data_IF_588322522012
#
_entry.id   IF_588322522012
#
_cell.length_a   1.000
_cell.length_b   1.000
_cell.length_c   1.000
_cell.angle_alpha   90.00
_cell.angle_beta   90.00
_cell.angle_gamma   90.00
#
_symmetry.space_group_name_H-M   'P 1'
#
loop_
_entity.id
_entity.type
_entity.pdbx_description
1 polymer ?
#
# COMPACT_ATOMS: atom_id res chain seq x y z
N UNK A 1 27.34 37.13 21.65
CA UNK A 1 26.27 36.16 20.01
C UNK A 1 24.98 35.56 20.64
N UNK A 2 23.98 36.08 20.25
CA UNK A 2 22.86 35.88 20.72
C UNK A 2 22.54 34.58 19.09
N UNK A 3 22.33 33.43 20.25
CA UNK A 3 22.01 32.43 18.71
C UNK A 3 21.02 32.36 18.76
N UNK A 4 20.04 32.51 17.79
CA UNK A 4 19.24 32.86 16.86
C UNK A 4 17.94 32.00 16.82
N UNK A 5 17.37 31.62 17.55
CA UNK A 5 16.37 30.43 17.73
C UNK A 5 15.14 29.77 16.34
N UNK A 6 15.24 30.95 15.39
CA UNK A 6 14.71 30.71 13.95
C UNK A 6 15.63 29.34 13.16
N UNK A 7 16.54 29.52 13.53
CA UNK A 7 17.72 28.12 12.83
C UNK A 7 17.09 26.84 13.15
N UNK A 8 16.55 26.39 14.30
CA UNK A 8 16.85 25.05 15.30
C UNK A 8 15.07 25.02 14.64
N UNK A 9 14.25 25.79 14.45
CA UNK A 9 12.41 25.59 14.20
C UNK A 9 12.47 25.04 12.86
N UNK A 10 13.23 25.19 11.74
CA UNK A 10 13.12 24.79 10.11
C UNK A 10 13.68 23.88 10.34
N UNK A 11 14.83 23.10 10.95
CA UNK A 11 15.02 22.02 10.50
C UNK A 11 14.25 21.20 11.37
N UNK A 12 13.56 21.17 12.01
CA UNK A 12 12.59 20.07 13.19
C UNK A 12 11.38 19.51 11.38
N UNK A 13 11.42 20.65 10.39
CA UNK A 13 9.72 20.32 10.05
C UNK A 13 9.96 19.57 8.44
N UNK A 14 11.28 19.59 8.12
CA UNK A 14 11.52 18.84 6.87
C UNK A 14 12.26 17.31 7.13
N UNK A 15 12.85 17.28 8.28
CA UNK A 15 14.25 16.06 8.23
C UNK A 15 12.70 14.91 8.88
N UNK A 16 12.45 14.01 8.13
CA UNK A 16 12.11 12.29 8.14
C UNK A 16 12.40 11.98 9.34
N UNK A 17 11.91 11.79 10.80
CA UNK A 17 12.22 11.14 11.67
C UNK A 17 12.95 10.18 11.25
N UNK A 18 14.03 10.05 11.82
CA UNK A 18 15.10 8.80 12.16
C UNK A 18 15.32 7.62 12.29
N UNK A 19 13.96 7.41 13.24
CA UNK A 19 13.33 6.50 13.46
C UNK A 19 12.51 5.85 12.22
N UNK A 20 11.99 6.84 11.97
CA UNK A 20 10.80 6.00 10.28
C UNK A 20 11.71 5.74 9.19
N UNK A 21 12.76 6.24 9.26
CA UNK A 21 13.72 5.68 8.08
C UNK A 21 14.58 4.24 8.54
N UNK A 22 15.10 4.06 9.76
CA UNK A 22 15.06 2.74 9.98
C UNK A 22 13.94 2.40 10.19
N UNK A 23 13.12 2.36 10.51
CA UNK A 23 11.65 1.39 10.32
C UNK A 23 11.46 0.80 8.37
N UNK A 24 11.84 1.53 7.75
CA UNK A 24 11.52 1.34 6.53
C UNK A 24 12.68 0.36 6.12
N UNK A 25 13.76 0.81 6.39
CA UNK A 25 15.09 -0.44 6.41
C UNK A 25 14.51 -1.68 6.86
N UNK A 26 14.15 -1.76 8.50
CA UNK A 26 13.18 -2.70 8.68
C UNK A 26 12.66 -3.54 8.13
N UNK A 27 12.03 -2.69 7.26
CA UNK A 27 10.71 -3.34 6.43
C UNK A 27 11.35 -4.23 5.27
N UNK A 28 12.15 -3.48 4.82
CA UNK A 28 12.68 -3.90 3.28
C UNK A 28 14.20 -5.02 3.54
N UNK A 29 14.70 -5.07 4.63
CA UNK A 29 15.15 -6.12 5.01
C UNK A 29 14.06 -7.60 5.08
N UNK A 30 13.07 -7.11 5.70
CA UNK A 30 11.94 -8.06 6.13
C UNK A 30 11.87 -8.90 5.22
N UNK A 31 12.23 -8.48 4.00
CA UNK A 31 11.41 -9.23 2.86
C UNK A 31 12.63 -10.09 1.95
N UNK A 32 13.59 -9.74 2.46
CA UNK A 32 14.83 -11.19 2.49
C UNK A 32 14.43 -11.88 3.18
N UNK A 33 14.62 -11.64 4.11
CA UNK A 33 14.13 -12.53 5.23
C UNK A 33 13.08 -13.46 5.19
N UNK A 34 12.02 -13.03 4.84
CA UNK A 34 10.63 -13.83 4.18
C UNK A 34 11.43 -14.36 3.15
N UNK A 35 12.00 -14.48 2.37
CA UNK A 35 12.73 -15.01 1.05
C UNK A 35 13.25 -16.26 1.43
N UNK A 36 14.25 -16.07 2.62
CA UNK A 36 15.22 -17.40 3.30
C UNK A 36 14.04 -18.46 4.42
N UNK A 37 13.45 -17.22 5.00
CA UNK A 37 11.87 -18.05 5.35
C UNK A 37 11.23 -19.04 5.18
N UNK A 38 10.72 -18.40 3.58
CA UNK A 38 9.51 -19.59 2.64
C UNK A 38 10.35 -20.74 2.51
N UNK A 39 11.85 -20.83 2.09
CA UNK A 39 12.41 -21.46 1.65
C UNK A 39 12.88 -22.54 2.38
N UNK A 40 13.19 -22.12 3.89
CA UNK A 40 13.71 -23.30 4.80
C UNK A 40 12.38 -23.84 5.06
N UNK A 41 11.12 -22.94 5.38
CA UNK A 41 9.84 -23.47 5.70
C UNK A 41 8.98 -24.26 4.87
N UNK A 42 9.42 -24.34 3.40
CA UNK A 42 8.59 -24.84 2.18
C UNK A 42 7.40 -24.18 2.21
N UNK A 43 6.88 -23.08 2.54
CA UNK A 43 5.81 -22.56 2.61
C UNK A 43 5.23 -22.00 1.04
N UNK A 44 5.93 -22.51 0.07
CA UNK A 44 5.46 -22.41 -1.52
C UNK A 44 4.41 -22.49 -1.73
N UNK A 45 3.17 -23.34 -1.59
CA UNK A 45 1.96 -24.29 -1.64
C UNK A 45 1.40 -23.03 -0.92
N UNK A 46 1.46 -22.29 0.29
CA UNK A 46 0.42 -21.57 0.17
C UNK A 46 0.68 -19.98 -0.07
N UNK A 47 1.55 -20.10 -0.66
CA UNK A 47 2.16 -18.68 -2.26
C UNK A 47 1.79 -18.43 -3.08
N UNK A 48 1.86 -20.00 -3.78
CA UNK A 48 1.11 -19.77 -5.38
C UNK A 48 0.14 -20.28 -5.34
N UNK A 49 -0.74 -20.60 -4.39
CA UNK A 49 -2.27 -20.90 -4.86
C UNK A 49 -2.58 -19.66 -5.23
N UNK A 50 -2.60 -19.09 -3.69
CA UNK A 50 -3.66 -17.40 -4.05
C UNK A 50 -2.97 -16.60 -4.75
N UNK A 51 -1.56 -16.87 -4.96
CA UNK A 51 -1.11 -16.00 -5.61
C UNK A 51 -1.34 -15.59 -7.37
N UNK A 52 -1.63 -17.19 -8.31
CA UNK A 52 -1.76 -17.36 -9.10
C UNK A 52 -3.49 -17.09 -9.00
N UNK A 53 -4.18 -17.01 -8.07
CA UNK A 53 -5.81 -16.47 -8.13
C UNK A 53 -5.60 -15.03 -8.27
N UNK A 54 -5.05 -14.01 -7.25
CA UNK A 54 -4.71 -12.95 -7.38
C UNK A 54 -4.15 -12.59 -8.34
N UNK A 55 -2.82 -12.98 -9.15
CA UNK A 55 -2.88 -12.63 -10.12
C UNK A 55 -3.82 -12.53 -11.84
N UNK A 56 -4.69 -13.50 -11.47
CA UNK A 56 -5.68 -13.64 -12.46
C UNK A 56 -6.76 -12.53 -12.48
N UNK A 57 -7.00 -12.66 -11.19
CA UNK A 57 -8.07 -11.40 -10.70
C UNK A 57 -7.48 -9.92 -11.02
N UNK A 58 -6.27 -9.55 -10.54
CA UNK A 58 -5.87 -8.85 -10.97
C UNK A 58 -5.38 -7.97 -12.39
N UNK A 59 -5.09 -9.08 -13.44
CA UNK A 59 -5.37 -9.18 -14.98
C UNK A 59 -5.99 -9.12 -15.50
N UNK A 60 -7.76 -9.54 -14.88
CA UNK A 60 -9.46 -9.31 -15.17
C UNK A 60 -9.47 -7.68 -15.24
N UNK A 61 -8.91 -7.29 -13.82
CA UNK A 61 -9.65 -6.07 -13.42
C UNK A 61 -8.93 -5.04 -14.05
N UNK A 62 -7.52 -4.83 -14.54
CA UNK A 62 -6.83 -4.33 -15.37
C UNK A 62 -7.00 -4.30 -16.85
N UNK A 63 -8.06 -5.41 -17.28
CA UNK A 63 -8.39 -5.40 -18.60
C UNK A 63 -9.74 -4.11 -18.71
N UNK A 64 -10.73 -4.41 -17.51
CA UNK A 64 -11.68 -3.30 -17.22
C UNK A 64 -11.82 -2.05 -16.97
N UNK A 65 -10.79 -1.44 -16.76
CA UNK A 65 -10.18 -0.38 -16.34
C UNK A 65 -9.48 0.17 -17.25
N UNK A 66 -8.53 -0.38 -17.91
CA UNK A 66 -8.77 0.45 -19.35
C UNK A 66 -9.64 1.08 -20.22
N UNK A 67 -10.45 -0.05 -20.22
CA UNK A 67 -12.10 -0.05 -20.93
C UNK A 67 -12.30 1.12 -20.18
N UNK A 68 -12.95 1.23 -18.86
CA UNK A 68 -13.48 2.21 -18.34
C UNK A 68 -13.38 3.94 -18.69
N UNK A 69 -11.65 3.72 -17.89
CA UNK A 69 -10.80 4.80 -18.11
C UNK A 69 -11.04 5.54 -19.42
N UNK A 70 -10.69 4.76 -20.58
CA UNK A 70 -10.61 5.76 -21.69
C UNK A 70 -11.96 5.99 -21.83
N UNK A 71 -13.50 5.03 -22.12
CA UNK A 71 -14.55 5.97 -21.94
C UNK A 71 -14.67 6.82 -20.74
N UNK A 72 -14.20 6.83 -20.00
CA UNK A 72 -14.77 8.27 -18.93
C UNK A 72 -13.97 9.40 -19.33
N UNK A 73 -12.14 9.27 -20.21
CA UNK A 73 -11.67 10.32 -20.73
C UNK A 73 -12.35 10.98 -21.65
N UNK A 74 -12.90 9.99 -22.76
CA UNK A 74 -13.44 10.25 -24.33
C UNK A 74 -15.08 11.00 -23.47
N UNK A 75 -15.57 10.48 -22.88
CA UNK A 75 -16.53 11.37 -22.51
C UNK A 75 -16.64 12.77 -21.56
N UNK A 76 -15.41 12.95 -20.87
CA UNK A 76 -15.08 13.83 -20.14
C UNK A 76 -14.55 14.98 -21.42
N UNK A 77 -13.77 15.04 -22.45
CA UNK A 77 -13.13 15.40 -23.19
C UNK A 77 -14.48 16.28 -24.92
N UNK A 78 -15.24 15.64 -24.41
CA UNK A 78 -16.36 14.91 -25.43
C UNK A 78 -17.69 16.28 -24.85
N UNK A 79 -17.77 16.15 -23.87
CA UNK A 79 -18.96 16.58 -23.04
C UNK A 79 -18.39 18.42 -22.70
N UNK A 80 -17.24 18.87 -22.28
CA UNK A 80 -16.41 19.42 -22.05
C UNK A 80 -16.07 20.53 -23.31
N UNK A 81 -16.17 19.93 -24.38
CA UNK A 81 -15.72 20.79 -25.53
C UNK A 81 -13.94 20.49 -25.60
N UNK A 82 -13.39 20.05 -24.76
CA UNK A 82 -12.02 20.32 -24.74
C UNK A 82 -11.35 19.80 -25.76
N UNK A 83 -11.82 18.84 -26.32
CA UNK A 83 -11.51 17.93 -27.64
C UNK A 83 -11.11 19.33 -28.13
N UNK A 84 -12.45 20.36 -28.68
CA UNK A 84 -11.73 20.94 -30.27
C UNK A 84 -10.84 22.14 -29.64
N UNK A 85 -10.76 22.43 -28.39
CA UNK A 85 -9.66 23.62 -27.48
C UNK A 85 -8.37 22.98 -27.91
N UNK A 86 -8.18 21.40 -27.42
CA UNK A 86 -6.86 20.57 -27.22
C UNK A 86 -6.15 20.29 -28.74
N UNK A 87 -6.98 20.45 -30.03
CA UNK A 87 -6.67 20.87 -31.02
C UNK A 87 -6.23 21.63 -31.46
N UNK A 88 -6.85 22.92 -31.26
CA UNK A 88 -6.40 24.52 -31.57
C UNK A 88 -5.44 24.71 -31.16
N UNK A 89 -4.81 24.01 -29.72
CA UNK A 89 -3.68 24.27 -28.57
C UNK A 89 -2.20 23.52 -29.25
N UNK A 90 -2.50 22.56 -30.01
CA UNK A 90 -1.54 21.18 -30.17
C UNK A 90 -0.25 21.64 -30.41
N UNK A 91 -0.38 22.87 -30.99
CA UNK A 91 1.44 23.32 -31.28
C UNK A 91 1.79 24.35 -30.39
N UNK A 92 1.05 24.48 -29.28
CA UNK A 92 1.76 25.69 -27.89
C UNK A 92 2.18 25.21 -26.80
N UNK A 93 3.04 26.06 -26.08
CA UNK A 93 3.28 25.72 -24.95
C UNK A 93 2.42 25.00 -23.66
N UNK A 94 1.02 26.19 -24.14
CA UNK A 94 -0.57 25.34 -23.28
C UNK A 94 -0.98 24.12 -23.44
N UNK A 95 -0.51 23.70 -24.94
CA UNK A 95 -1.07 22.04 -25.16
C UNK A 95 -0.40 21.07 -24.77
N UNK A 96 1.32 21.71 -24.58
CA UNK A 96 1.99 20.85 -24.23
C UNK A 96 1.60 20.25 -22.56
N UNK A 97 1.35 21.85 -21.66
CA UNK A 97 0.71 21.47 -20.44
C UNK A 97 -0.55 20.79 -19.93
N UNK A 98 -0.98 20.43 -21.34
CA UNK A 98 -2.65 20.04 -21.32
C UNK A 98 -2.47 18.27 -21.10
N UNK A 99 -1.29 18.58 -22.33
CA UNK A 99 -0.94 16.81 -22.48
C UNK A 99 -0.24 16.23 -21.20
N UNK A 100 0.71 16.60 -20.45
CA UNK A 100 1.25 16.53 -19.32
C UNK A 100 0.38 16.37 -18.08
N UNK A 101 -0.44 17.22 -18.04
CA UNK A 101 -1.62 17.43 -16.93
C UNK A 101 -2.60 16.01 -17.02
N UNK A 102 -3.34 15.82 -18.19
CA UNK A 102 -3.98 14.76 -19.22
C UNK A 102 -3.35 13.06 -18.50
N UNK A 103 -2.09 13.19 -18.52
CA UNK A 103 -1.01 12.10 -17.96
C UNK A 103 -0.87 11.96 -16.98
N UNK A 104 -1.02 12.92 -16.08
CA UNK A 104 -1.13 12.65 -14.43
C UNK A 104 -2.43 12.65 -14.02
N UNK A 105 -3.24 13.19 -14.77
CA UNK A 105 -5.02 12.73 -13.96
C UNK A 105 -4.79 11.16 -14.44
N UNK A 106 -4.62 10.55 -15.66
CA UNK A 106 -4.72 8.98 -15.97
C UNK A 106 -3.92 8.69 -14.90
N UNK A 107 -2.89 8.47 -14.87
CA UNK A 107 -1.63 7.92 -13.25
C UNK A 107 -2.20 8.26 -12.15
N UNK A 108 -3.06 9.33 -11.93
CA UNK A 108 -3.63 9.25 -10.77
C UNK A 108 -4.99 8.68 -10.52
N UNK A 109 -5.93 8.52 -11.66
CA UNK A 109 -7.25 7.30 -11.71
C UNK A 109 -6.41 6.12 -11.81
N UNK A 110 -5.32 5.85 -12.48
CA UNK A 110 -5.32 4.19 -12.41
C UNK A 110 -4.54 3.64 -11.27
N UNK A 111 -3.96 5.03 -10.66
CA UNK A 111 -3.98 4.38 -8.89
C UNK A 111 -4.89 4.00 -8.20
N UNK A 112 -5.78 5.30 -8.28
CA UNK A 112 -6.91 5.01 -7.48
C UNK A 112 -7.87 3.69 -7.88
N UNK A 113 -7.87 3.19 -9.14
CA UNK A 113 -9.09 2.38 -9.33
C UNK A 113 -7.80 0.77 -8.65
N UNK A 114 -6.44 1.29 -8.96
CA UNK A 114 -5.85 0.38 -8.34
C UNK A 114 -5.97 -0.12 -6.61
N UNK A 115 -6.30 0.66 -6.11
CA UNK A 115 -6.36 0.83 -4.80
C UNK A 115 -7.62 0.42 -4.26
N UNK A 116 -8.62 0.53 -5.26
CA UNK A 116 -10.24 0.09 -4.68
C UNK A 116 -10.14 -1.64 -5.29
N UNK A 117 -9.52 -2.04 -6.07
CA UNK A 117 -9.36 -3.32 -6.10
C UNK A 117 -8.57 -3.77 -5.39
N UNK A 118 -7.30 -3.54 -4.71
CA UNK A 118 -6.22 -3.99 -3.37
C UNK A 118 -7.48 -4.14 -2.65
N UNK A 119 -8.72 -3.51 -1.93
CA UNK A 119 -8.64 -3.62 -0.79
C UNK A 119 -10.31 -4.83 -1.27
N UNK A 120 -10.59 -4.83 -2.76
CA UNK A 120 -11.52 -5.83 -2.98
C UNK A 120 -10.65 -7.75 -3.40
N UNK A 121 -9.38 -7.30 -2.88
CA UNK A 121 -8.59 -8.46 -2.90
C UNK A 121 -8.31 -8.97 -1.63
N UNK A 122 -8.04 -7.86 -0.71
CA UNK A 122 -7.37 -7.61 0.67
C UNK A 122 -8.81 -8.19 1.65
N UNK A 123 -9.95 -7.67 1.06
CA UNK A 123 -11.41 -8.75 2.11
C UNK A 123 -11.45 -10.14 1.19
N UNK A 124 -11.21 -10.33 -0.27
CA UNK A 124 -11.06 -11.72 -0.14
C UNK A 124 -9.87 -12.73 -0.09
N UNK A 125 -9.08 -11.74 0.14
CA UNK A 125 -7.55 -12.56 0.67
C UNK A 125 -7.56 -13.12 2.03
N UNK A 126 -8.71 -12.02 2.94
CA UNK A 126 -8.30 -12.04 4.41
C UNK A 126 -8.00 -13.44 4.94
N UNK A 127 -8.66 -14.40 4.56
CA UNK A 127 -8.59 -15.51 5.30
C UNK A 127 -7.36 -15.98 4.89
N UNK A 128 -6.72 -15.93 3.73
CA UNK A 128 -5.44 -16.41 3.60
C UNK A 128 -4.34 -15.94 3.91
N UNK A 129 -4.17 -14.54 4.36
CA UNK A 129 -3.62 -13.45 4.44
C UNK A 129 -3.46 -13.47 6.47
N UNK A 130 -4.31 -13.54 7.28
CA UNK A 130 -4.59 -13.96 8.30
C UNK A 130 -3.98 -15.68 8.53
N UNK A 131 -4.00 -16.99 7.72
CA UNK A 131 -3.45 -17.88 8.05
C UNK A 131 -2.23 -17.58 7.72
N UNK A 132 -1.75 -16.85 6.60
CA UNK A 132 -0.30 -16.96 6.46
C UNK A 132 0.69 -16.21 7.58
N UNK A 133 -0.05 -15.13 8.08
CA UNK A 133 0.76 -14.33 9.44
C UNK A 133 0.69 -15.53 10.36
N UNK A 134 -0.35 -15.98 10.92
CA UNK A 134 -0.27 -16.52 11.95
C UNK A 134 0.76 -18.44 11.86
N UNK A 135 0.50 -18.04 10.84
CA UNK A 135 1.83 -19.65 10.23
C UNK A 135 2.99 -19.23 10.28
N UNK A 136 3.66 -18.07 9.57
CA UNK A 136 4.41 -17.44 9.73
C UNK A 136 5.19 -17.12 11.71
N UNK A 137 4.36 -16.88 12.21
CA UNK A 137 4.64 -16.06 13.70
C UNK A 137 4.77 -17.32 14.51
N UNK A 138 3.49 -18.57 14.08
CA UNK A 138 3.90 -19.85 15.03
C UNK A 138 4.91 -20.39 14.85
N UNK A 139 5.96 -20.51 13.72
CA UNK A 139 7.27 -20.67 13.45
C UNK A 139 8.08 -19.92 14.30
N UNK A 140 8.09 -18.00 14.33
CA UNK A 140 9.27 -17.82 15.07
C UNK A 140 8.96 -18.24 15.95
N UNK A 141 8.05 -18.07 16.50
CA UNK A 141 7.96 -18.22 18.15
C UNK A 141 8.00 -19.46 18.97
N UNK A 142 8.03 -20.95 17.89
CA UNK A 142 7.99 -21.97 17.89
C UNK A 142 6.91 -22.09 18.48
N UNK A 143 5.78 -21.86 18.81
CA UNK A 143 4.69 -21.78 19.23
C UNK A 143 3.44 -23.03 18.20
N UNK A 144 3.09 -24.01 18.94
CA UNK A 144 2.05 -25.05 17.68
C UNK A 144 1.17 -23.76 17.28
N UNK A 145 0.90 -24.11 15.81
CA UNK A 145 -0.49 -22.92 15.05
C UNK A 145 -1.78 -24.02 15.79
N UNK A 146 -2.73 -23.57 16.85
CA UNK A 146 -3.81 -23.93 16.15
C UNK A 146 -5.07 -23.05 16.15
N UNK A 147 -5.60 -24.06 14.77
CA UNK A 147 -6.64 -23.12 14.13
C UNK A 147 -8.27 -23.34 15.09
N UNK A 148 -8.52 -22.19 15.40
CA UNK A 148 -10.23 -21.86 15.62
C UNK A 148 -10.98 -21.31 14.84
N UNK A 149 -11.97 -21.40 14.32
CA UNK A 149 -12.90 -21.40 13.39
C UNK A 149 -13.51 -19.87 14.08
N UNK A 150 -13.66 -20.42 15.16
CA UNK A 150 -14.94 -19.26 15.53
C UNK A 150 -13.97 -17.52 15.86
N UNK A 151 -12.60 -17.58 16.33
CA UNK A 151 -11.30 -16.68 16.04
C UNK A 151 -11.20 -16.16 15.06
N UNK A 152 -11.51 -17.37 13.82
CA UNK A 152 -10.92 -16.86 12.48
C UNK A 152 -12.01 -16.52 11.87
N UNK A 153 -13.36 -16.31 12.15
CA UNK A 153 -14.17 -15.74 11.63
C UNK A 153 -14.96 -14.31 12.11
N UNK A 154 -13.89 -14.19 13.45
CA UNK A 154 -14.21 -12.54 14.31
C UNK A 154 -12.82 -11.59 13.60
N UNK A 155 -11.78 -12.48 13.15
CA UNK A 155 -10.33 -12.05 12.69
C UNK A 155 -10.83 -11.41 11.18
N UNK A 156 -11.83 -12.38 10.46
CA UNK A 156 -12.37 -11.96 9.35
C UNK A 156 -13.05 -10.37 9.17
N UNK A 157 -13.97 -10.47 9.92
CA UNK A 157 -14.72 -9.67 10.20
C UNK A 157 -14.03 -8.29 10.72
N UNK A 158 -13.39 -8.22 11.68
CA UNK A 158 -12.53 -7.34 11.75
C UNK A 158 -11.57 -6.86 10.68
N UNK A 159 -10.60 -7.66 10.13
CA UNK A 159 -10.19 -7.51 8.42
C UNK A 159 -10.80 -6.70 7.49
N UNK A 160 -12.33 -7.02 7.28
CA UNK A 160 -13.21 -6.38 6.43
C UNK A 160 -13.43 -4.87 7.35
N UNK A 161 -13.51 -4.74 8.52
CA UNK A 161 -14.19 -3.46 8.81
C UNK A 161 -12.74 -2.70 9.13
N UNK A 162 -11.61 -2.43 8.90
CA UNK A 162 -9.99 -2.62 8.90
C UNK A 162 -9.73 -1.81 7.33
N UNK A 163 -10.02 -2.63 6.43
CA UNK A 163 -10.54 -2.66 4.75
C UNK A 163 -10.89 -1.49 4.60
N UNK A 164 -12.34 -1.79 4.74
CA UNK A 164 -13.53 -0.89 4.66
C UNK A 164 -12.67 0.86 5.11
N UNK A 165 -12.21 0.52 6.39
CA UNK A 165 -12.01 2.45 6.85
C UNK A 165 -10.88 2.97 6.26
N UNK A 166 -9.48 1.85 6.18
CA UNK A 166 -8.71 2.09 5.11
C UNK A 166 -8.76 2.86 4.15
N UNK A 167 -9.77 2.01 3.07
CA UNK A 167 -10.46 2.18 1.68
C UNK A 167 -11.08 3.73 1.87
N UNK A 168 -11.56 4.61 2.86
CA UNK A 168 -12.28 5.23 2.77
C UNK A 168 -11.59 6.73 3.09
N UNK A 169 -10.36 6.33 3.96
CA UNK A 169 -9.54 7.36 4.12
C UNK A 169 -8.70 7.40 2.99
N UNK A 170 -8.38 6.19 2.26
CA UNK A 170 -7.18 6.94 1.31
C UNK A 170 -8.10 7.15 0.01
N UNK A 171 -9.25 6.68 -0.20
CA UNK A 171 -9.92 7.11 -1.19
C UNK A 171 -10.19 8.78 -0.60
N UNK A 172 -10.26 9.01 0.12
CA UNK A 172 -10.14 10.72 0.41
C UNK A 172 -9.12 11.65 0.40
N UNK A 173 -7.84 11.08 0.71
CA UNK A 173 -6.33 11.37 0.29
C UNK A 173 -6.19 11.51 -0.98
N UNK A 174 -6.68 10.31 -1.97
CA UNK A 174 -6.22 10.40 -3.03
C UNK A 174 -7.41 11.40 -3.75
N UNK A 175 -8.41 11.52 -3.79
CA UNK A 175 -9.64 12.36 -4.13
C UNK A 175 -8.61 14.10 -3.74
N UNK A 176 -8.36 14.07 -2.83
CA UNK A 176 -7.84 15.49 -2.31
C UNK A 176 -6.35 15.57 -3.34
N UNK A 177 -5.74 15.05 -3.40
CA UNK A 177 -4.14 15.00 -4.29
C UNK A 177 -5.00 15.01 -5.93
N UNK A 178 -6.31 14.88 -6.22
CA UNK A 178 -6.64 14.76 -7.57
C UNK A 178 -6.79 16.32 -7.73
N UNK A 179 -7.46 17.15 -7.12
CA UNK A 179 -8.03 18.57 -6.84
C UNK A 179 -6.45 19.27 -6.92
N UNK A 180 -5.25 18.89 -6.05
CA UNK A 180 -3.98 19.41 -6.02
C UNK A 180 -3.40 18.97 -7.33
N UNK A 181 -3.75 17.83 -8.11
CA UNK A 181 -3.09 17.71 -9.49
C UNK A 181 -3.22 19.07 -10.35
N UNK A 182 -4.41 19.41 -10.45
CA UNK A 182 -4.95 20.49 -11.36
C UNK A 182 -4.01 22.24 -11.31
N UNK A 183 -3.28 22.12 -10.06
CA UNK A 183 -2.55 23.17 -9.54
C UNK A 183 -1.19 22.74 -10.60
N UNK A 184 -1.34 23.81 -11.50
CA UNK A 184 0.33 23.62 -12.70
C UNK A 184 1.54 23.90 -11.89
N UNK A 185 2.05 24.17 -11.05
CA UNK A 185 3.34 23.84 -10.07
C UNK A 185 3.24 22.19 -8.97
N UNK A 186 2.49 22.29 -8.44
CA UNK A 186 2.19 21.43 -7.59
C UNK A 186 1.85 19.95 -8.21
N UNK A 187 0.99 19.74 -9.06
CA UNK A 187 0.63 18.69 -9.82
C UNK A 187 1.52 17.88 -10.17
N UNK A 188 2.94 18.41 -10.16
CA UNK A 188 4.36 17.55 -10.57
C UNK A 188 4.10 16.46 -9.72
N UNK A 189 4.11 17.29 -8.26
CA UNK A 189 4.53 16.02 -7.19
C UNK A 189 3.32 15.15 -6.79
N UNK A 190 2.28 15.24 -7.57
CA UNK A 190 1.08 14.22 -6.82
C UNK A 190 0.93 13.05 -7.04
N UNK A 191 1.66 12.31 -8.15
CA UNK A 191 1.62 11.08 -8.29
C UNK A 191 2.63 10.99 -6.97
N UNK A 192 3.87 11.00 -7.06
CA UNK A 192 4.61 10.25 -5.45
C UNK A 192 4.21 10.43 -4.22
N UNK A 193 3.58 11.85 -4.20
CA UNK A 193 2.08 11.15 -2.62
C UNK A 193 1.55 10.43 -2.90
N UNK A 194 0.64 10.10 -3.81
CA UNK A 194 -0.36 9.34 -4.51
C UNK A 194 0.11 8.15 -3.99
N UNK A 195 1.58 7.66 -4.85
CA UNK A 195 2.03 6.27 -4.61
C UNK A 195 2.89 6.09 -3.01
N UNK A 196 3.15 6.73 -2.43
CA UNK A 196 3.51 6.77 -0.90
C UNK A 196 1.88 6.71 -0.13
N UNK A 197 1.07 7.41 -0.48
CA UNK A 197 0.20 7.33 0.40
C UNK A 197 -0.61 5.60 0.17
N UNK A 198 -0.41 5.13 -1.12
CA UNK A 198 -0.75 3.41 -1.64
C UNK A 198 -0.10 3.00 -0.47
N UNK A 199 1.32 3.27 -0.76
CA UNK A 199 2.36 2.72 -0.16
C UNK A 199 2.08 2.56 1.28
N UNK A 200 2.19 3.24 1.92
CA UNK A 200 1.43 2.96 3.60
C UNK A 200 -0.02 2.88 4.19
N UNK A 201 -1.34 2.68 3.30
CA UNK A 201 -2.50 2.05 3.28
C UNK A 201 -2.29 0.63 3.15
N UNK A 202 -1.31 0.17 1.83
CA UNK A 202 -0.87 -1.44 1.59
C UNK A 202 -0.05 -2.27 2.78
N UNK A 203 0.90 -1.48 2.67
CA UNK A 203 1.40 -1.48 3.97
C UNK A 203 0.74 -2.13 5.77
N UNK A 204 0.21 -0.74 5.83
CA UNK A 204 -0.88 -0.86 6.97
C UNK A 204 -1.82 -1.81 7.10
N UNK A 205 -2.01 -2.75 6.15
CA UNK A 205 -3.29 -3.75 6.16
C UNK A 205 -2.44 -4.74 5.88
N UNK A 206 -1.14 -4.94 5.88
CA UNK A 206 -0.14 -6.22 5.92
C UNK A 206 0.45 -6.30 7.46
N UNK A 207 0.63 -5.18 8.07
CA UNK A 207 0.78 -4.85 9.51
C UNK A 207 -0.51 -5.70 9.98
N UNK A 208 -1.80 -5.40 10.01
CA UNK A 208 -2.60 -5.21 11.08
C UNK A 208 -3.08 -6.74 11.16
N UNK A 209 -3.06 -8.10 10.18
CA UNK A 209 -2.82 -9.43 10.20
C UNK A 209 -1.76 -9.64 11.75
N UNK A 210 -0.77 -8.94 11.56
CA UNK A 210 0.05 -9.03 12.36
C UNK A 210 -0.31 -8.81 13.86
N UNK A 211 -1.26 -7.50 13.94
CA UNK A 211 -1.47 -6.48 15.11
C UNK A 211 -2.57 -7.68 15.55
N UNK A 212 -3.64 -8.27 14.76
CA UNK A 212 -4.68 -9.20 14.67
C UNK A 212 -4.66 -10.14 15.70
N UNK A 213 -3.86 -10.62 15.43
CA UNK A 213 -3.05 -11.92 15.94
C UNK A 213 -2.30 -11.72 17.77
N UNK A 214 -1.71 -10.71 17.59
CA UNK A 214 -1.49 -10.32 19.02
C UNK A 214 -2.72 -10.01 19.34
N UNK A 215 -4.02 -10.14 19.50
CA UNK A 215 -5.12 -9.77 20.06
C UNK A 215 -5.36 -7.91 20.01
N UNK A 216 -4.87 -7.09 19.49
CA UNK A 216 -5.00 -5.69 19.42
C UNK A 216 -5.94 -5.87 19.01
N UNK A 217 -7.13 -4.66 19.95
CA UNK A 217 -8.15 -3.84 19.29
C UNK A 217 -8.06 -3.09 17.88
N UNK A 218 -8.91 -3.16 17.36
CA UNK A 218 -8.72 -2.15 15.74
C UNK A 218 -8.04 -0.87 16.35
N UNK A 219 -8.72 -0.26 17.25
CA UNK A 219 -7.96 1.01 18.11
C UNK A 219 -6.80 1.17 18.00
N UNK A 220 -5.93 0.03 18.39
CA UNK A 220 -4.96 -0.07 19.24
C UNK A 220 -3.59 -0.08 17.94
N UNK A 221 -4.34 -1.42 17.08
CA UNK A 221 -3.66 -1.65 15.46
C UNK A 221 -3.33 -0.17 15.16
N UNK A 222 -4.53 0.90 15.03
CA UNK A 222 -4.14 1.68 14.10
C UNK A 222 -3.37 2.49 14.87
N UNK A 223 -3.30 3.26 16.46
CA UNK A 223 -2.65 3.50 16.77
C UNK A 223 -0.90 2.92 17.00
N UNK A 224 -0.84 1.61 17.10
CA UNK A 224 0.64 1.38 16.72
C UNK A 224 0.63 1.33 15.20
N UNK A 225 0.47 1.28 14.56
CA UNK A 225 0.89 1.15 13.27
C UNK A 225 1.06 2.88 12.84
N UNK A 226 0.04 3.67 13.34
CA UNK A 226 0.45 5.56 13.18
C UNK A 226 1.46 5.63 13.94
N UNK A 227 2.15 5.25 15.10
CA UNK A 227 3.47 4.94 15.48
C UNK A 227 4.39 4.58 14.75
N UNK A 228 4.44 3.64 14.06
CA UNK A 228 5.34 2.73 13.35
C UNK A 228 4.89 3.25 11.75
N UNK A 229 4.90 4.12 11.27
CA UNK A 229 4.64 4.83 9.97
C UNK A 229 5.62 4.10 8.76
N UNK A 230 7.00 3.82 9.20
CA UNK A 230 8.02 3.67 8.31
C UNK A 230 7.96 1.87 7.93
N UNK A 231 7.51 1.42 9.09
CA UNK A 231 7.07 0.04 8.62
C UNK A 231 6.24 -0.42 7.37
N UNK A 232 5.51 0.43 7.66
CA UNK A 232 3.78 0.43 6.68
C UNK A 232 4.31 0.67 5.31
N UNK A 233 5.13 1.90 4.99
CA UNK A 233 5.90 2.70 3.79
C UNK A 233 6.55 1.98 3.67
N UNK A 234 7.57 1.42 4.18
CA UNK A 234 8.75 0.34 3.47
C UNK A 234 8.14 -0.92 2.72
N UNK A 235 7.11 -1.33 3.80
CA UNK A 235 6.30 -2.57 3.22
C UNK A 235 5.93 -2.65 2.01
N UNK A 236 5.14 -1.49 1.79
CA UNK A 236 3.93 -1.18 0.76
C UNK A 236 4.93 -0.88 -0.43
N UNK A 237 6.20 -0.10 -0.10
CA UNK A 237 7.26 0.20 -1.83
C UNK A 237 8.08 -1.08 -1.58
N UNK A 238 8.15 -2.04 -1.18
CA UNK A 238 8.89 -2.95 -1.71
C UNK A 238 8.00 -4.16 -2.41
N UNK A 239 6.56 -4.01 -1.52
CA UNK A 239 5.44 -5.07 -2.66
C UNK A 239 4.91 -4.05 -3.71
N UNK A 240 4.88 -2.69 -4.27
CA UNK A 240 4.78 -1.94 -5.24
C UNK A 240 5.93 -2.74 -6.46
N UNK A 241 7.38 -2.30 -5.91
CA UNK A 241 8.29 -2.49 -6.56
C UNK A 241 7.81 -4.17 -7.13
N UNK A 242 7.67 -5.19 -6.49
CA UNK A 242 7.61 -6.87 -6.80
C UNK A 242 6.36 -6.43 -7.58
N UNK A 243 5.48 -5.95 -7.73
CA UNK A 243 4.05 -6.04 -8.32
C UNK A 243 4.46 -5.00 -10.11
N UNK A 244 5.41 -4.23 -10.20
CA UNK A 244 6.19 -3.87 -11.17
C UNK A 244 6.63 -5.03 -12.19
N UNK A 245 6.82 -6.46 -11.90
CA UNK A 245 7.54 -7.44 -12.18
C UNK A 245 6.43 -8.43 -12.69
N UNK A 246 5.84 -7.98 -13.86
CA UNK A 246 4.26 -9.04 -14.50
C UNK A 246 4.67 -10.35 -14.16
N UNK A 247 3.02 -10.37 -13.57
CA UNK A 247 2.84 -11.88 -13.58
C UNK A 247 3.92 -12.67 -12.35
N UNK A 248 4.82 -12.60 -12.36
CA UNK A 248 5.56 -13.23 -11.27
C UNK A 248 5.76 -12.44 -9.82
N UNK A 249 5.88 -11.21 -9.75
CA UNK A 249 5.53 -10.25 -8.73
C UNK A 249 3.89 -10.23 -8.32
N UNK A 250 3.04 -10.39 -9.29
CA UNK A 250 1.30 -10.31 -8.71
C UNK A 250 1.05 -11.76 -8.51
N UNK A 251 1.83 -12.64 -8.32
CA UNK A 251 1.40 -14.10 -7.99
C UNK A 251 2.31 -13.69 -6.03
N UNK A 252 3.50 -13.70 -6.40
CA UNK A 252 4.15 -13.41 -5.08
C UNK A 252 4.11 -12.54 -4.06
N UNK A 253 4.21 -10.99 -4.76
CA UNK A 253 4.13 -9.93 -4.15
C UNK A 253 3.04 -9.98 -2.20
N UNK A 254 1.96 -9.80 -2.77
CA UNK A 254 0.88 -10.25 -1.57
C UNK A 254 1.26 -11.30 -0.49
N UNK A 255 1.63 -12.73 -0.36
CA UNK A 255 2.45 -13.46 0.28
C UNK A 255 3.36 -13.12 1.00
N UNK A 256 4.49 -12.38 0.45
CA UNK A 256 5.94 -12.05 0.83
C UNK A 256 5.19 -10.68 1.60
N UNK A 257 4.62 -9.77 0.98
CA UNK A 257 4.82 -8.84 2.16
C UNK A 257 3.44 -8.77 3.54
N UNK A 258 2.67 -9.74 3.80
CA UNK A 258 2.40 -10.72 4.77
C UNK A 258 3.53 -11.06 5.98
N UNK A 259 4.13 -11.66 5.00
CA UNK A 259 5.16 -12.47 5.82
C UNK A 259 6.20 -11.79 6.38
N UNK A 260 6.94 -10.64 5.42
CA UNK A 260 7.86 -9.66 5.85
C UNK A 260 6.91 -8.52 6.97
N UNK A 261 5.81 -8.17 6.90
CA UNK A 261 5.04 -7.83 7.90
C UNK A 261 5.30 -8.16 9.31
N UNK A 262 4.91 -9.58 9.43
CA UNK A 262 5.15 -10.15 10.56
C UNK A 262 6.42 -10.18 10.88
N UNK A 263 7.48 -10.52 10.30
CA UNK A 263 8.72 -10.53 10.59
C UNK A 263 9.50 -9.15 11.11
N UNK A 264 8.66 -8.45 10.62
CA UNK A 264 9.24 -6.92 11.00
C UNK A 264 8.69 -6.35 12.13
N UNK A 265 7.54 -6.66 12.62
CA UNK A 265 6.67 -6.09 13.70
C UNK A 265 7.17 -6.89 14.61
N UNK A 266 7.72 -8.20 14.53
CA UNK A 266 8.42 -9.25 15.80
C UNK A 266 9.31 -8.28 16.13
N UNK A 267 10.61 -8.38 15.24
CA UNK A 267 11.83 -7.82 15.57
C UNK A 267 11.75 -6.33 15.97
N UNK A 268 10.64 -5.46 16.12
CA UNK A 268 10.07 -4.09 16.88
C UNK A 268 10.16 -4.36 18.46
N UNK A 269 8.79 -5.32 18.22
CA UNK A 269 8.14 -5.97 19.70
C UNK A 269 10.23 -6.25 20.30
N UNK A 270 11.11 -7.31 19.83
CA UNK A 270 11.99 -8.07 20.76
C UNK A 270 12.46 -6.41 21.01
N UNK A 271 13.19 -6.00 20.04
CA UNK A 271 13.49 -4.38 20.34
C UNK A 271 13.13 -3.74 21.79
N UNK A 272 11.81 -3.28 21.95
CA UNK A 272 11.16 -2.54 22.94
C UNK A 272 11.30 -3.42 24.09
N UNK A 273 10.93 -4.73 24.06
CA UNK A 273 10.85 -5.73 25.37
C UNK A 273 12.47 -5.72 25.91
N UNK A 274 13.72 -4.97 24.84
CA UNK A 274 15.03 -5.17 25.91
C UNK A 274 15.40 -3.94 25.97
N UNK A 275 14.91 -2.43 26.06
CA UNK A 275 14.64 -1.19 26.39
C UNK A 275 14.03 -0.90 27.44
#
# INVERSE_FOLDING_TARGET
MKDNPIHLTLNVYFAIPQEMLKEIVISIQSYFRAHAFIRTHRLWKWIIIPGICYAILFGISMYFFSKSANAAIEWLTKETGLQVWLTRLQDSWIGFLFTVGGIMLWLILMLLYFSLFKYIWLILGSPVFSMLSEKTASIIEGQPYEFKLSQYLSDVVRGIKMAVRNTLWQTVYIISIIFLSLLPFIGWATPVLAILIECYYYGFSMLDYSCERNKLSAAKSIDFIGQHKGLAIGNGIIFYMMHCIIIVGWIFAPAYAVIAATISMHEIKEKQSFA
#
